data_IF_438837836321
#
_entry.id   IF_438837836321
#
_cell.length_a   1.000
_cell.length_b   1.000
_cell.length_c   1.000
_cell.angle_alpha   90.00
_cell.angle_beta   90.00
_cell.angle_gamma   90.00
#
_symmetry.space_group_name_H-M   'P 1'
#
loop_
_entity.id
_entity.type
_entity.pdbx_description
1 polymer ?
#
# COMPACT_ATOMS: atom_id res chain seq x y z
N UNK A 1 2.64 26.07 15.69
CA UNK A 1 2.60 25.09 14.86
C UNK A 1 3.29 24.26 14.74
N UNK A 2 3.73 22.91 15.75
CA UNK A 2 4.18 21.62 15.44
C UNK A 2 4.00 20.99 14.66
N UNK A 3 4.55 20.45 13.47
CA UNK A 3 4.49 20.10 12.71
C UNK A 3 4.61 18.58 13.15
N UNK A 4 3.39 18.00 13.56
CA UNK A 4 3.41 16.74 14.10
C UNK A 4 3.55 15.91 12.71
N UNK A 5 4.62 15.24 12.69
CA UNK A 5 5.21 14.48 11.98
C UNK A 5 4.49 13.62 11.85
N UNK A 6 3.76 13.27 10.23
CA UNK A 6 3.15 12.32 10.17
C UNK A 6 2.96 10.83 10.25
N UNK A 7 4.18 10.66 10.40
CA UNK A 7 5.10 9.29 10.64
C UNK A 7 5.68 8.85 11.58
N UNK A 8 5.57 9.83 12.36
CA UNK A 8 6.64 9.34 13.94
C UNK A 8 5.67 8.23 14.93
N UNK A 9 4.75 7.56 13.90
CA UNK A 9 4.09 6.32 14.50
C UNK A 9 4.89 4.72 13.70
N UNK A 10 4.92 5.43 12.59
CA UNK A 10 5.66 4.40 11.56
C UNK A 10 7.68 4.12 11.31
N UNK A 11 7.70 3.54 12.93
CA UNK A 11 9.45 3.69 13.00
C UNK A 11 9.65 2.59 11.88
N UNK A 12 11.01 2.60 11.71
CA UNK A 12 12.08 2.20 10.82
C UNK A 12 11.84 0.67 11.38
N UNK A 13 11.57 0.59 12.60
CA UNK A 13 11.75 -0.91 12.77
C UNK A 13 10.37 -1.58 12.55
N UNK A 14 9.10 -1.02 12.68
CA UNK A 14 8.02 -0.86 12.35
C UNK A 14 7.96 -1.60 10.47
N UNK A 15 8.62 -0.49 9.93
CA UNK A 15 8.82 -0.66 8.49
C UNK A 15 9.69 -1.83 8.16
N UNK A 16 10.23 -2.11 9.21
CA UNK A 16 11.54 -3.39 8.83
C UNK A 16 10.66 -5.22 9.17
N UNK A 17 9.82 -4.62 10.21
CA UNK A 17 8.84 -5.97 10.62
C UNK A 17 8.03 -5.99 9.56
N UNK A 18 7.20 -4.92 9.02
CA UNK A 18 6.11 -5.03 8.45
C UNK A 18 6.30 -5.42 6.64
N UNK A 19 7.37 -5.08 6.07
CA UNK A 19 7.67 -4.93 4.75
C UNK A 19 7.77 -6.55 4.52
N UNK A 20 8.84 -7.58 4.66
CA UNK A 20 8.54 -8.77 4.21
C UNK A 20 7.45 -9.32 4.50
N UNK A 21 5.95 -9.75 5.15
CA UNK A 21 5.13 -10.02 5.00
C UNK A 21 4.06 -9.23 3.92
N UNK A 22 4.06 -8.02 3.79
CA UNK A 22 3.70 -7.30 2.67
C UNK A 22 4.49 -7.69 1.30
N UNK A 23 5.58 -7.40 1.32
CA UNK A 23 6.05 -8.36 0.13
C UNK A 23 5.67 -9.79 -0.41
N UNK A 24 5.22 -10.23 0.31
CA UNK A 24 4.93 -11.70 0.00
C UNK A 24 3.78 -11.49 -0.44
N UNK A 25 2.67 -11.22 0.14
CA UNK A 25 0.99 -10.97 -0.45
C UNK A 25 0.72 -10.37 -1.42
N UNK A 26 2.00 -9.13 -1.72
CA UNK A 26 2.07 -8.33 -3.04
C UNK A 26 2.30 -8.98 -4.27
N UNK A 27 3.79 -10.54 -3.83
CA UNK A 27 4.30 -10.79 -5.07
C UNK A 27 2.56 -12.15 -5.02
N UNK A 28 2.33 -12.49 -4.07
CA UNK A 28 1.22 -13.75 -4.88
C UNK A 28 -0.06 -12.87 -5.12
N UNK A 29 -0.28 -11.75 -5.09
CA UNK A 29 -1.90 -11.29 -5.67
C UNK A 29 -1.23 -10.53 -7.35
N UNK A 30 0.00 -10.74 -7.06
CA UNK A 30 0.72 -9.94 -8.98
C UNK A 30 1.14 -11.42 -9.50
N UNK A 31 1.15 -12.67 -9.13
CA UNK A 31 0.64 -13.84 -10.04
C UNK A 31 -0.47 -13.87 -10.24
N UNK A 32 -1.39 -13.95 -9.47
CA UNK A 32 -2.90 -14.15 -9.74
C UNK A 32 -3.27 -12.52 -10.43
N UNK A 33 -3.21 -11.85 -10.60
CA UNK A 33 -3.79 -10.75 -11.40
C UNK A 33 -2.78 -10.04 -12.51
N UNK A 34 -1.65 -10.46 -12.52
CA UNK A 34 -0.76 -10.00 -13.29
C UNK A 34 0.03 -8.79 -13.52
N UNK A 35 -0.25 -7.91 -12.36
CA UNK A 35 0.12 -6.88 -11.59
C UNK A 35 1.85 -6.54 -10.88
N UNK A 36 2.23 -5.63 -11.43
CA UNK A 36 3.53 -5.38 -9.89
C UNK A 36 3.40 -5.51 -9.28
N UNK A 37 4.36 -6.60 -8.33
CA UNK A 37 4.39 -6.52 -6.84
C UNK A 37 4.98 -5.30 -6.10
N UNK A 38 5.81 -4.19 -6.53
CA UNK A 38 6.51 -3.57 -5.81
C UNK A 38 5.29 -2.22 -6.18
N UNK A 39 4.25 -2.35 -7.21
CA UNK A 39 3.29 -1.32 -7.36
C UNK A 39 2.17 -1.61 -6.02
N UNK A 40 1.88 -2.72 -5.83
CA UNK A 40 0.87 -3.48 -5.01
C UNK A 40 1.23 -2.92 -3.76
N UNK A 41 2.43 -3.00 -3.29
CA UNK A 41 3.39 -2.99 -1.91
C UNK A 41 3.41 -1.69 -1.83
N UNK A 42 3.78 -0.41 -2.89
CA UNK A 42 3.40 0.66 -2.47
C UNK A 42 1.65 1.49 -2.67
N UNK A 43 1.22 1.60 -2.79
CA UNK A 43 -0.45 1.47 -3.06
C UNK A 43 -0.47 1.26 -1.56
N UNK A 44 -0.66 -0.14 -1.43
CA UNK A 44 -1.00 -0.45 0.19
C UNK A 44 0.01 0.19 1.11
N UNK A 45 1.11 0.56 0.85
CA UNK A 45 1.70 1.97 2.34
C UNK A 45 0.89 3.10 1.51
N UNK A 46 0.82 3.34 1.12
CA UNK A 46 0.10 4.63 0.62
C UNK A 46 -0.99 4.90 1.42
N UNK A 47 -1.92 4.07 1.13
CA UNK A 47 -3.70 3.95 1.60
C UNK A 47 -3.05 3.91 3.39
N UNK A 48 -2.49 3.07 3.25
CA UNK A 48 -1.94 3.07 5.15
C UNK A 48 -2.03 4.38 5.57
N UNK A 49 -1.26 5.26 5.16
CA UNK A 49 -0.54 6.61 5.45
C UNK A 49 -1.78 7.66 5.43
N UNK A 50 -2.68 7.78 4.46
CA UNK A 50 -3.87 8.56 3.98
C UNK A 50 -4.59 8.27 5.18
N UNK A 51 -4.55 6.72 5.38
CA UNK A 51 -6.13 6.48 6.39
C UNK A 51 -5.34 7.05 8.06
N UNK A 52 -3.99 6.88 8.44
CA UNK A 52 -3.38 7.13 9.49
C UNK A 52 -3.29 8.83 9.78
N UNK A 53 -3.16 9.46 8.43
CA UNK A 53 -3.27 11.15 8.18
C UNK A 53 -5.06 11.26 9.18
N UNK A 54 -5.81 10.67 8.09
CA UNK A 54 -6.97 10.85 8.47
C UNK A 54 -7.68 10.66 9.98
N UNK A 55 -7.20 9.26 10.58
CA UNK A 55 -8.40 9.06 11.72
C UNK A 55 -7.36 8.41 12.73
N UNK A 56 -5.95 8.69 12.67
CA UNK A 56 -4.68 8.53 13.45
C UNK A 56 -4.18 7.01 13.02
N UNK A 57 -2.86 7.05 13.89
CA UNK A 57 -2.25 5.82 13.38
C UNK A 57 -2.91 4.34 13.95
N UNK A 58 -2.84 3.15 13.64
CA UNK A 58 -3.80 2.28 13.63
C UNK A 58 -2.90 1.62 14.93
N UNK A 59 -3.56 1.15 16.02
CA UNK A 59 -2.57 -0.02 16.85
C UNK A 59 -1.47 -0.73 16.27
N UNK A 60 -2.46 -1.61 15.55
CA UNK A 60 -1.57 -2.34 14.54
C UNK A 60 -2.16 -2.48 13.04
N UNK A 61 -0.89 -2.18 12.19
CA UNK A 61 -0.90 -1.88 10.42
C UNK A 61 -1.32 -2.70 10.06
N UNK A 62 -1.13 -4.27 10.37
CA UNK A 62 -0.08 -5.27 9.43
C UNK A 62 -2.08 -6.06 8.98
N UNK A 63 -2.99 -6.25 9.76
CA UNK A 63 -3.99 -6.43 8.78
C UNK A 63 -4.70 -5.61 7.97
N UNK A 64 -4.88 -4.15 8.04
CA UNK A 64 -5.11 -3.39 7.04
C UNK A 64 -4.54 -2.79 5.85
N UNK A 65 -2.76 -3.38 6.08
CA UNK A 65 -2.18 -3.32 5.34
C UNK A 65 -2.69 -4.69 3.99
N UNK A 66 -2.17 -5.71 4.54
CA UNK A 66 -2.93 -7.06 3.80
C UNK A 66 -4.15 -6.71 3.33
N UNK A 67 -5.38 -6.37 3.83
CA UNK A 67 -6.38 -5.94 3.25
C UNK A 67 -6.15 -5.04 1.87
N UNK A 68 -5.93 -3.89 2.31
CA UNK A 68 -4.99 -2.68 1.17
C UNK A 68 -4.38 -3.22 -0.35
N UNK A 69 -3.78 -4.61 0.21
CA UNK A 69 -3.07 -5.09 -1.03
C UNK A 69 -4.14 -5.82 -1.89
N UNK A 70 -5.09 -6.77 -1.36
CA UNK A 70 -6.25 -7.42 -2.03
C UNK A 70 -6.82 -6.18 -2.68
N UNK A 71 -7.06 -5.51 -1.63
CA UNK A 71 -8.06 -4.43 -2.44
C UNK A 71 -7.87 -3.56 -3.72
N UNK A 72 -6.25 -3.29 -3.49
CA UNK A 72 -5.78 -2.60 -5.20
C UNK A 72 -5.46 -3.63 -6.32
N UNK A 73 -5.55 -5.04 -5.92
CA UNK A 73 -5.43 -6.28 -6.50
C UNK A 73 -6.61 -6.14 -7.37
N UNK A 74 -7.77 -6.16 -6.84
CA UNK A 74 -8.77 -6.28 -7.00
C UNK A 74 -9.55 -4.88 -7.96
N UNK A 75 -9.24 -3.99 -7.15
CA UNK A 75 -9.60 -2.61 -7.87
C UNK A 75 -8.93 -2.34 -9.43
N UNK A 76 -7.24 -2.66 -9.73
CA UNK A 76 -6.92 -2.41 -10.92
C UNK A 76 -7.53 -3.66 -11.60
N UNK A 77 -7.97 -4.98 -11.34
CA UNK A 77 -8.68 -6.03 -12.31
C UNK A 77 -10.04 -5.47 -12.54
N UNK A 78 -11.17 -4.76 -11.84
CA UNK A 78 -12.18 -4.24 -12.08
C UNK A 78 -12.42 -2.86 -12.68
N UNK A 79 -11.40 -2.23 -12.49
CA UNK A 79 -10.93 -0.44 -13.42
C UNK A 79 -11.83 -1.00 -14.82
N UNK A 80 -11.82 -0.30 -15.70
CA UNK A 80 -11.79 -0.41 -17.41
C UNK A 80 -10.55 0.35 -17.32
N UNK A 81 -9.59 -0.32 -18.59
CA UNK A 81 -7.88 0.23 -18.35
C UNK A 81 -8.39 1.38 -19.14
N UNK A 82 -7.81 2.19 -18.27
CA UNK A 82 -8.49 3.43 -18.71
C UNK A 82 -6.49 4.28 -18.42
N UNK A 83 -5.68 3.39 -19.01
CA UNK A 83 -4.65 3.75 -19.43
C UNK A 83 -4.23 3.62 -20.51
N UNK A 84 -4.33 4.30 -21.32
CA UNK A 84 -4.14 4.74 -22.61
C UNK A 84 -2.72 5.37 -22.10
N UNK A 85 -1.19 5.12 -22.47
CA UNK A 85 -0.24 5.54 -22.70
C UNK A 85 -0.12 7.31 -22.64
N UNK A 86 0.13 7.74 -21.45
CA UNK A 86 0.62 8.84 -21.24
C UNK A 86 1.73 9.06 -22.13
N UNK A 87 2.01 9.94 -22.82
CA UNK A 87 3.03 10.65 -23.52
C UNK A 87 4.76 9.96 -22.64
N UNK A 88 5.48 10.01 -22.95
CA UNK A 88 7.17 9.83 -22.67
C UNK A 88 7.44 11.10 -23.86
N UNK A 89 7.86 12.34 -22.22
CA UNK A 89 8.29 13.27 -22.67
C UNK A 89 9.79 13.23 -22.80
#
# INVERSE_FOLDING_TARGET
MTKTDPAGWLTRDAYTALRPPLARAAAAEAVLTGLDAADLEQAAWLRLLERAKAQGPPADPRPGLLAAVRSEARAALGAPRREAAGPRR
#
